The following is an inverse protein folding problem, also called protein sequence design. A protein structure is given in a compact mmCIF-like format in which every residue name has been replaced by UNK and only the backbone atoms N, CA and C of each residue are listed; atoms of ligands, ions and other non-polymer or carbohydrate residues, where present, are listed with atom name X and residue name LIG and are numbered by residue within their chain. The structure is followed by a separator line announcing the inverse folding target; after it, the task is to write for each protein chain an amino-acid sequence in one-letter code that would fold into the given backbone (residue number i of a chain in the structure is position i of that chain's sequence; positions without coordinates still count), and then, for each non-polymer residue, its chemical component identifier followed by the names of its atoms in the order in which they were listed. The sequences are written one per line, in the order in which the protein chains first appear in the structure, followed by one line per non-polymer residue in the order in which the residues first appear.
data_IF_637483983899
#
_entry.id   IF_637483983899
#
_cell.length_a   1.000
_cell.length_b   1.000
_cell.length_c   1.000
_cell.angle_alpha   90.00
_cell.angle_beta   90.00
_cell.angle_gamma   90.00
#
_symmetry.space_group_name_H-M   'P 1'
#
loop_
_entity.id
_entity.type
_entity.pdbx_description
1 polymer ?
#
# COMPACT_ATOMS: atom_id res chain seq x y z
N UNK A 1 31.87 1.68 18.18
CA UNK A 1 29.73 0.86 17.81
C UNK A 1 29.13 1.69 17.93
N UNK A 2 29.41 3.25 18.17
CA UNK A 2 28.24 4.35 18.33
C UNK A 2 27.87 4.94 16.92
N UNK A 3 28.77 4.73 15.81
CA UNK A 3 29.01 5.24 14.42
C UNK A 3 27.24 4.71 13.55
N UNK A 4 27.26 3.26 14.13
CA UNK A 4 26.34 2.94 13.44
C UNK A 4 25.17 3.08 13.41
N UNK A 5 24.84 3.15 14.83
CA UNK A 5 23.79 3.35 15.52
C UNK A 5 23.30 4.98 14.83
N UNK A 6 24.42 5.59 14.77
CA UNK A 6 23.90 7.45 14.27
C UNK A 6 23.65 7.39 12.53
N UNK A 7 24.23 6.34 11.77
CA UNK A 7 24.03 6.35 10.07
C UNK A 7 22.53 5.70 9.81
N UNK A 8 21.72 4.71 10.89
CA UNK A 8 20.38 4.31 10.33
C UNK A 8 19.74 5.01 11.73
N UNK A 9 18.49 5.19 10.53
CA UNK A 9 17.03 5.57 11.35
C UNK A 9 16.26 4.36 12.20
N UNK A 10 16.07 2.70 11.79
CA UNK A 10 16.19 2.07 12.52
C UNK A 10 17.41 0.83 11.96
N UNK A 11 17.37 0.01 12.83
CA UNK A 11 17.71 -1.79 12.88
C UNK A 11 16.93 -2.67 13.57
N UNK A 12 16.00 -3.17 12.28
CA UNK A 12 14.89 -4.24 12.35
C UNK A 12 16.14 -5.68 12.46
N UNK A 13 15.40 -6.79 13.45
CA UNK A 13 16.20 -8.16 13.70
C UNK A 13 15.03 -8.75 12.44
N UNK A 14 13.81 -8.26 11.50
CA UNK A 14 13.31 -8.82 10.71
C UNK A 14 14.37 -8.05 9.53
N UNK A 15 14.21 -8.62 8.30
CA UNK A 15 14.55 -8.29 7.12
C UNK A 15 13.93 -7.49 6.98
N UNK A 16 13.82 -6.39 5.92
CA UNK A 16 12.57 -4.99 5.85
C UNK A 16 11.55 -5.92 5.00
N UNK A 17 11.94 -7.11 3.60
CA UNK A 17 10.86 -7.00 2.72
C UNK A 17 10.47 -8.95 3.26
N UNK A 18 10.65 -9.43 4.45
CA UNK A 18 10.33 -10.42 5.34
C UNK A 18 9.10 -11.35 4.67
N UNK A 19 8.20 -10.33 4.64
CA UNK A 19 6.77 -10.85 4.05
C UNK A 19 5.98 -10.86 2.96
N UNK A 20 7.64 -10.35 1.82
CA UNK A 20 6.87 -10.27 0.59
C UNK A 20 6.33 -11.49 0.01
N UNK A 21 7.32 -12.38 0.27
CA UNK A 21 6.70 -13.64 -0.33
C UNK A 21 5.34 -14.41 0.02
N UNK A 22 5.20 -14.20 1.06
CA UNK A 22 3.92 -14.43 1.59
C UNK A 22 2.42 -13.48 1.66
N UNK A 23 2.64 -12.53 0.77
CA UNK A 23 1.80 -11.92 0.76
C UNK A 23 0.32 -12.15 0.03
N UNK A 24 -0.84 -12.47 0.86
CA UNK A 24 -2.11 -12.92 0.00
C UNK A 24 -2.34 -12.25 -1.03
N UNK A 25 -3.22 -12.61 -2.59
CA UNK A 25 -3.49 -12.19 -3.65
C UNK A 25 -4.54 -11.27 -3.27
N UNK A 26 -4.61 -10.15 -4.22
CA UNK A 26 -5.42 -9.58 -3.64
C UNK A 26 -6.84 -10.07 -4.45
N UNK A 27 -7.65 -9.99 -4.20
CA UNK A 27 -9.34 -10.87 -4.30
C UNK A 27 -10.10 -9.37 -5.65
N UNK A 28 -10.25 -10.75 -6.81
CA UNK A 28 -11.28 -10.09 -7.19
C UNK A 28 -12.70 -10.29 -6.95
N UNK A 29 -13.61 -9.27 -6.73
CA UNK A 29 -15.01 -9.22 -6.22
C UNK A 29 -15.87 -10.20 -7.40
N UNK A 30 -16.95 -10.37 -6.56
CA UNK A 30 -17.89 -11.18 -8.11
C UNK A 30 -18.37 -9.67 -8.53
N UNK A 31 -18.97 -10.19 -10.01
CA UNK A 31 -19.37 -9.48 -10.81
C UNK A 31 -21.18 -8.84 -10.20
N UNK A 32 -21.61 -9.64 -9.64
CA UNK A 32 -22.95 -9.52 -8.84
C UNK A 32 -23.02 -8.34 -8.24
N UNK A 33 -22.13 -8.83 -6.58
CA UNK A 33 -21.34 -8.13 -5.68
C UNK A 33 -20.68 -6.54 -6.25
N UNK A 34 -19.92 -6.01 -7.06
CA UNK A 34 -19.89 -5.64 -7.30
C UNK A 34 -20.56 -4.47 -8.31
N UNK A 35 -21.95 -4.91 -8.90
CA UNK A 35 -23.22 -4.52 -9.75
C UNK A 35 -23.97 -3.62 -8.94
N UNK A 36 -23.66 -4.73 -7.70
CA UNK A 36 -24.37 -4.49 -6.51
C UNK A 36 -24.28 -2.83 -5.97
N UNK A 37 -23.16 -3.11 -5.65
CA UNK A 37 -22.52 -2.10 -4.30
C UNK A 37 -22.26 -0.64 -5.57
N UNK A 38 -22.07 -0.54 -6.77
CA UNK A 38 -21.96 0.19 -7.69
C UNK A 38 -23.58 0.97 -7.76
N UNK A 39 -24.58 0.45 -7.69
CA UNK A 39 -26.15 0.84 -7.79
C UNK A 39 -25.91 1.17 -6.20
N UNK A 40 -25.96 0.79 -5.26
CA UNK A 40 -26.29 1.78 -3.71
C UNK A 40 -25.14 2.79 -3.72
N UNK A 41 -24.00 2.92 -4.28
CA UNK A 41 -23.31 4.40 -4.60
C UNK A 41 -24.02 5.21 -5.49
N UNK A 42 -24.44 4.89 -6.26
CA UNK A 42 -25.18 5.96 -7.24
C UNK A 42 -26.35 6.17 -6.83
N UNK A 43 -27.14 5.66 -5.63
CA UNK A 43 -28.36 6.01 -5.10
C UNK A 43 -28.40 7.22 -4.74
N UNK A 44 -27.72 7.72 -3.86
CA UNK A 44 -28.10 9.12 -3.23
C UNK A 44 -27.20 10.11 -4.15
N UNK A 45 -27.10 10.16 -5.64
CA UNK A 45 -26.56 11.04 -6.37
C UNK A 45 -27.42 11.07 -7.56
N UNK A 46 -28.04 10.23 -7.92
CA UNK A 46 -28.82 10.64 -8.92
C UNK A 46 -30.31 10.89 -8.78
N UNK A 47 -31.42 11.20 -9.26
CA UNK A 47 -32.39 11.60 -9.78
C UNK A 47 -33.38 9.76 -9.91
N UNK A 48 -34.53 9.79 -9.05
CA UNK A 48 -35.28 8.56 -9.18
C UNK A 48 -34.99 8.12 -11.04
N UNK A 49 -35.68 8.78 -11.93
CA UNK A 49 -35.60 8.40 -13.42
C UNK A 49 -33.54 8.36 -14.00
N UNK A 50 -32.70 8.61 -13.29
CA UNK A 50 -31.88 8.30 -14.11
C UNK A 50 -30.97 7.34 -13.23
N UNK A 51 -31.68 7.03 -11.73
CA UNK A 51 -31.07 5.77 -11.15
C UNK A 51 -32.13 4.37 -12.12
N UNK A 52 -32.91 4.70 -12.63
CA UNK A 52 -33.93 3.65 -12.75
C UNK A 52 -33.27 3.32 -14.28
N UNK A 53 -32.98 4.44 -15.17
CA UNK A 53 -32.29 3.98 -16.17
C UNK A 53 -30.85 2.90 -15.94
N UNK A 54 -30.32 3.63 -15.17
CA UNK A 54 -28.80 3.30 -14.46
C UNK A 54 -28.69 1.65 -14.20
N UNK A 55 -30.51 1.54 -13.31
CA UNK A 55 -30.13 0.10 -13.19
C UNK A 55 -30.22 -1.01 -14.07
N UNK A 56 -30.85 -0.31 -15.48
CA UNK A 56 -31.54 -1.20 -16.35
C UNK A 56 -30.25 -1.42 -17.20
N UNK A 57 -29.27 -0.17 -17.65
CA UNK A 57 -28.07 -0.46 -17.85
C UNK A 57 -27.17 -1.62 -17.15
N UNK A 58 -27.24 -1.17 -15.89
CA UNK A 58 -25.89 -2.74 -14.99
C UNK A 58 -26.54 -4.07 -15.11
N UNK A 59 -28.06 -4.10 -15.43
CA UNK A 59 -28.73 -5.10 -15.51
C UNK A 59 -28.33 -6.06 -16.81
N UNK A 60 -28.16 -5.14 -17.56
CA UNK A 60 -27.97 -5.44 -19.03
C UNK A 60 -26.31 -6.12 -19.13
N UNK A 61 -25.48 -5.17 -18.53
CA UNK A 61 -24.11 -5.26 -18.26
C UNK A 61 -24.00 -6.88 -17.27
N UNK A 62 -24.76 -7.01 -16.59
CA UNK A 62 -24.34 -8.24 -15.42
C UNK A 62 -24.49 -9.58 -16.73
N UNK A 63 -25.99 -9.50 -17.22
CA UNK A 63 -26.38 -10.43 -18.21
C UNK A 63 -25.50 -10.60 -19.62
N UNK A 64 -24.95 -9.44 -20.35
CA UNK A 64 -24.72 -9.37 -21.39
C UNK A 64 -22.95 -9.19 -21.06
N UNK A 65 -22.16 -8.56 -21.66
CA UNK A 65 -20.78 -8.22 -21.43
C UNK A 65 -19.98 -8.58 -20.37
N UNK A 66 -20.77 -8.26 -19.10
CA UNK A 66 -19.96 -8.32 -17.57
C UNK A 66 -19.23 -9.83 -17.41
N UNK A 67 -20.21 -10.69 -17.49
CA UNK A 67 -19.55 -12.54 -17.61
C UNK A 67 -18.62 -12.38 -18.33
N UNK A 68 -18.45 -12.24 -19.94
CA UNK A 68 -17.09 -12.19 -20.59
C UNK A 68 -15.94 -11.59 -20.17
N UNK A 69 -16.17 -10.41 -19.84
CA UNK A 69 -15.43 -9.72 -19.33
C UNK A 69 -14.38 -9.98 -17.99
N UNK A 70 -15.42 -10.80 -16.88
CA UNK A 70 -14.99 -11.23 -15.94
C UNK A 70 -14.29 -12.39 -16.16
N UNK A 71 -14.89 -12.91 -16.72
CA UNK A 71 -13.98 -14.22 -16.77
C UNK A 71 -12.53 -13.93 -17.71
N UNK A 72 -11.96 -12.98 -18.69
CA UNK A 72 -11.05 -12.19 -19.29
C UNK A 72 -10.36 -11.67 -18.16
N UNK A 73 -10.65 -10.90 -17.07
CA UNK A 73 -9.82 -10.37 -16.04
C UNK A 73 -9.51 -11.65 -15.03
N UNK A 74 -10.08 -12.94 -14.70
CA UNK A 74 -9.88 -13.78 -13.96
C UNK A 74 -8.88 -14.91 -15.01
N UNK A 75 -9.16 -14.49 -15.56
CA UNK A 75 -7.81 -15.60 -16.52
C UNK A 75 -6.58 -14.60 -17.06
N UNK A 76 -6.65 -13.52 -16.82
CA UNK A 76 -5.15 -12.52 -16.61
C UNK A 76 -4.85 -12.72 -15.19
N UNK A 77 -5.43 -12.70 -14.35
CA UNK A 77 -4.88 -12.66 -12.81
C UNK A 77 -4.63 -14.16 -12.40
N UNK A 78 -5.25 -15.26 -12.95
CA UNK A 78 -4.67 -16.97 -12.98
C UNK A 78 -3.02 -16.49 -13.21
N UNK A 79 -2.79 -15.93 -14.66
CA UNK A 79 -1.21 -16.05 -15.21
C UNK A 79 -0.44 -15.32 -14.45
N UNK A 80 -0.91 -14.09 -14.03
CA UNK A 80 -0.03 -13.07 -13.36
C UNK A 80 -0.20 -13.26 -11.75
N UNK A 81 -0.21 -14.61 -10.98
CA UNK A 81 -0.29 -14.59 -9.16
C UNK A 81 0.71 -13.81 -8.97
N UNK A 82 1.76 -13.19 -9.33
CA UNK A 82 3.10 -12.39 -8.85
C UNK A 82 2.48 -10.71 -8.74
N UNK A 83 1.79 -10.29 -8.97
CA UNK A 83 1.70 -9.47 -8.77
C UNK A 83 -0.53 -8.99 -8.39
N UNK A 84 -1.22 -8.06 -8.65
CA UNK A 84 -2.26 -7.97 -8.72
C UNK A 84 -3.33 -7.49 -10.02
N UNK A 85 -4.54 -7.80 -10.28
CA UNK A 85 -5.07 -7.39 -11.28
C UNK A 85 -5.21 -5.91 -11.74
N UNK A 86 -4.78 -5.14 -10.77
CA UNK A 86 -5.15 -3.78 -10.73
C UNK A 86 -3.86 -2.90 -10.74
N UNK A 87 -2.88 -3.23 -10.17
CA UNK A 87 -1.50 -2.16 -10.24
C UNK A 87 -1.06 -1.81 -12.05
N UNK A 88 -1.26 -3.18 -12.39
CA UNK A 88 -0.79 -2.33 -13.76
C UNK A 88 -1.86 -1.30 -14.93
N UNK A 89 -2.84 -1.89 -14.68
CA UNK A 89 -4.09 -0.75 -15.12
C UNK A 89 -3.96 0.78 -14.43
N UNK A 90 -3.66 0.41 -12.81
CA UNK A 90 -3.36 1.67 -12.04
C UNK A 90 -2.08 2.71 -12.70
N UNK A 91 -1.51 1.75 -12.76
CA UNK A 91 -0.01 2.73 -13.19
C UNK A 91 -0.29 3.21 -14.64
N UNK A 92 -0.62 2.69 -15.57
CA UNK A 92 -1.33 3.20 -16.83
C UNK A 92 -2.12 4.44 -16.78
N UNK A 93 -3.21 4.39 -15.76
CA UNK A 93 -4.08 5.47 -15.66
C UNK A 93 -3.47 6.80 -15.61
N UNK A 94 -2.41 6.84 -14.30
CA UNK A 94 -2.09 8.40 -13.98
C UNK A 94 -0.38 8.63 -15.05
N UNK A 95 0.12 7.71 -15.76
CA UNK A 95 1.04 7.70 -16.66
C UNK A 95 1.15 7.99 -17.84
N UNK A 96 -0.58 8.22 -18.38
CA UNK A 96 -0.57 7.97 -19.80
C UNK A 96 -1.73 9.28 -19.96
N UNK A 97 -2.09 10.36 -18.26
CA UNK A 97 -2.65 11.18 -18.12
C UNK A 97 -2.24 12.93 -18.91
N UNK A 98 -2.43 13.34 -19.39
CA UNK A 98 -2.03 14.57 -20.28
C UNK A 98 -1.76 15.65 -19.45
N UNK A 99 -2.66 15.91 -18.36
CA UNK A 99 -3.22 16.86 -17.13
C UNK A 99 -1.98 17.40 -16.54
N UNK A 100 -1.06 18.73 -16.03
CA UNK A 100 -0.38 19.18 -15.82
C UNK A 100 -0.55 18.50 -14.29
N UNK A 101 0.75 17.35 -13.52
CA UNK A 101 0.71 16.79 -12.14
C UNK A 101 0.86 17.95 -11.04
N UNK A 102 1.24 19.23 -11.03
CA UNK A 102 0.03 20.46 -10.02
C UNK A 102 -1.29 20.07 -10.03
N UNK A 103 -1.60 19.82 -8.83
CA UNK A 103 -3.10 20.65 -8.26
C UNK A 103 -3.77 19.85 -9.01
N UNK A 104 -3.11 18.61 -9.87
CA UNK A 104 -4.04 17.72 -10.27
C UNK A 104 -4.20 16.04 -9.38
N UNK A 105 -3.06 15.85 -9.02
CA UNK A 105 -2.39 14.46 -8.93
C UNK A 105 -1.53 14.94 -7.35
N UNK A 106 -0.10 16.24 -7.50
CA UNK A 106 0.84 16.08 -6.31
C UNK A 106 -0.07 16.03 -5.25
N UNK A 107 -0.10 15.38 -3.61
CA UNK A 107 -0.64 15.81 -2.78
C UNK A 107 0.74 16.60 -1.98
N UNK A 108 0.53 17.30 -1.19
CA UNK A 108 1.41 17.91 -0.18
C UNK A 108 1.17 17.34 1.50
N UNK A 109 2.24 17.04 2.30
CA UNK A 109 2.29 17.00 3.05
C UNK A 109 2.70 18.39 4.66
N UNK A 110 1.95 18.67 5.48
CA UNK A 110 2.99 19.72 6.14
C UNK A 110 3.15 19.19 7.08
N UNK A 111 4.46 19.66 8.19
CA UNK A 111 5.44 19.15 9.30
C UNK A 111 4.89 19.83 10.60
N UNK A 112 4.34 19.44 11.32
CA UNK A 112 4.33 20.24 12.69
C UNK A 112 5.12 20.83 13.24
N UNK A 113 4.76 22.17 13.97
CA UNK A 113 6.04 22.98 14.62
C UNK A 113 6.85 22.10 15.97
N UNK A 114 7.73 22.23 15.92
CA UNK A 114 8.44 21.55 17.11
C UNK A 114 8.56 22.57 18.60
N UNK A 115 7.96 21.46 19.69
CA UNK A 115 8.19 21.97 20.77
C UNK A 115 9.28 23.51 20.70
N UNK A 116 10.47 23.04 20.65
CA UNK A 116 11.81 23.90 20.46
C UNK A 116 11.83 24.56 19.42
N UNK A 117 11.31 26.65 19.33
CA UNK A 117 11.93 27.07 18.45
C UNK A 117 13.37 27.11 17.64
N UNK A 118 14.08 26.49 18.21
CA UNK A 118 15.68 26.21 17.90
C UNK A 118 15.78 25.08 16.54
N UNK A 119 14.91 24.41 17.01
CA UNK A 119 14.72 22.85 15.89
C UNK A 119 14.08 23.54 14.66
N UNK A 120 13.63 24.43 14.67
CA UNK A 120 12.39 25.21 13.25
C UNK A 120 13.19 26.03 12.52
N UNK A 121 14.46 26.56 13.08
CA UNK A 121 15.09 27.78 12.42
C UNK A 121 15.74 26.44 11.17
N UNK A 122 15.40 27.72 9.86
CA UNK A 122 15.30 26.84 8.18
C UNK A 122 16.91 25.98 8.53
N UNK A 123 17.80 26.40 8.27
CA UNK A 123 19.21 25.75 8.30
C UNK A 123 19.15 24.16 9.06
N UNK A 124 18.63 24.59 10.48
CA UNK A 124 18.91 23.66 11.60
C UNK A 124 17.41 22.35 10.78
N UNK A 125 16.53 22.83 10.52
CA UNK A 125 15.06 21.82 10.13
C UNK A 125 15.73 21.32 8.47
N UNK A 126 15.83 22.01 8.15
CA UNK A 126 16.63 21.05 6.48
C UNK A 126 17.54 20.42 6.91
N UNK A 127 18.70 20.39 8.04
CA UNK A 127 20.03 19.97 8.10
C UNK A 127 19.34 18.45 8.67
N UNK A 128 17.98 18.48 9.65
CA UNK A 128 18.10 17.30 9.94
C UNK A 128 16.94 16.53 9.40
N UNK A 129 16.25 17.33 8.67
CA UNK A 129 15.39 16.39 7.49
C UNK A 129 16.15 15.67 6.58
N UNK A 130 16.82 16.27 5.97
CA UNK A 130 18.41 15.82 5.01
C UNK A 130 18.64 14.17 5.42
N UNK A 131 19.48 14.66 6.62
CA UNK A 131 20.18 13.49 7.27
C UNK A 131 19.05 12.69 7.85
N UNK A 132 17.76 12.83 8.55
CA UNK A 132 17.06 11.54 8.39
C UNK A 132 16.54 10.95 7.18
N UNK A 133 16.26 11.83 6.50
CA UNK A 133 15.94 11.36 5.29
C UNK A 133 16.98 10.03 4.16
N UNK A 134 18.36 10.26 4.55
CA UNK A 134 19.28 10.04 4.27
C UNK A 134 19.33 8.66 5.31
N UNK A 135 19.31 8.68 6.47
CA UNK A 135 19.50 7.72 7.34
C UNK A 135 18.41 6.36 7.05
N UNK A 136 16.74 7.43 6.60
CA UNK A 136 16.00 6.54 6.04
C UNK A 136 16.32 5.83 4.89
N UNK A 137 16.73 6.25 3.73
CA UNK A 137 17.11 5.45 2.99
C UNK A 137 18.49 4.42 3.03
N UNK A 138 19.59 5.01 3.72
CA UNK A 138 20.50 3.79 4.31
C UNK A 138 20.02 2.40 5.00
N UNK A 139 18.53 3.06 5.95
CA UNK A 139 18.25 1.65 6.34
C UNK A 139 17.24 0.87 5.77
N UNK A 140 16.65 1.47 4.64
CA UNK A 140 15.39 0.90 3.74
C UNK A 140 16.36 -0.28 2.67
N UNK A 141 17.74 0.72 1.94
CA UNK A 141 18.34 -0.48 1.42
C UNK A 141 19.25 -1.32 1.62
N UNK A 142 19.18 -1.36 3.32
CA UNK A 142 20.44 -2.29 3.92
C UNK A 142 19.62 -3.44 4.29
N UNK A 143 17.88 -3.53 4.16
CA UNK A 143 16.93 -3.70 4.70
C UNK A 143 17.03 -4.58 6.36
N UNK A 144 17.31 -3.22 7.06
CA UNK A 144 16.85 -3.00 8.12
C UNK A 144 16.08 -2.05 8.54
N UNK A 145 15.43 -1.78 7.33
CA UNK A 145 14.29 -0.93 8.28
C UNK A 145 13.17 -1.90 8.11
N UNK A 146 12.06 -1.94 9.59
CA UNK A 146 10.97 -2.78 10.18
C UNK A 146 10.28 -2.49 8.95
N UNK A 147 9.61 -4.00 9.23
CA UNK A 147 8.52 -4.22 7.41
C UNK A 147 7.48 -3.63 7.87
N UNK A 148 6.88 -3.17 6.82
CA UNK A 148 5.51 -2.36 7.14
C UNK A 148 4.17 -3.04 7.70
N UNK A 149 3.52 -3.31 9.03
CA UNK A 149 2.81 -3.98 9.24
C UNK A 149 1.64 -3.08 9.96
N UNK A 150 0.02 -3.68 9.41
CA UNK A 150 -0.68 -2.96 9.96
C UNK A 150 -0.79 -4.11 11.41
N UNK A 151 -0.85 -3.35 12.90
CA UNK A 151 -1.27 -4.03 13.94
C UNK A 151 -2.61 -3.82 13.98
N UNK A 152 -3.47 -4.48 14.57
CA UNK A 152 -4.70 -4.43 15.36
C UNK A 152 -4.44 -4.04 16.83
N UNK A 153 -3.45 -4.86 16.95
CA UNK A 153 -3.23 -4.58 18.79
C UNK A 153 -1.96 -4.33 18.69
N UNK A 154 -1.31 -3.29 18.91
CA UNK A 154 0.09 -3.07 18.64
C UNK A 154 0.99 -3.65 19.96
N UNK A 155 0.17 -3.51 21.05
CA UNK A 155 0.84 -3.97 22.39
C UNK A 155 0.92 -5.24 22.64
N UNK A 156 -0.04 -6.05 21.58
CA UNK A 156 0.18 -7.67 21.58
C UNK A 156 1.30 -8.02 20.65
N UNK A 157 1.23 -7.16 19.47
CA UNK A 157 1.71 -7.69 18.07
C UNK A 157 2.68 -7.29 17.29
N UNK A 158 3.04 -5.76 17.92
CA UNK A 158 4.18 -5.24 17.30
C UNK A 158 5.59 -5.45 19.20
N UNK A 159 5.87 -6.59 19.15
CA UNK A 159 6.73 -7.27 20.06
C UNK A 159 7.63 -7.86 19.94
N UNK A 160 9.02 -8.02 20.41
CA UNK A 160 10.22 -8.88 20.32
C UNK A 160 9.76 -10.07 19.89
N UNK A 161 8.52 -10.49 20.75
CA UNK A 161 8.30 -12.07 20.93
C UNK A 161 7.36 -12.09 19.00
N UNK A 162 6.46 -10.97 18.47
CA UNK A 162 6.32 -11.22 17.58
C UNK A 162 7.44 -11.36 15.79
N UNK A 163 8.66 -10.93 16.49
CA UNK A 163 9.99 -10.53 15.64
C UNK A 163 10.32 -11.58 15.80
N UNK A 164 10.66 -12.47 16.76
CA UNK A 164 11.49 -13.86 17.03
C UNK A 164 10.26 -14.76 16.36
N UNK A 165 9.28 -14.97 16.63
CA UNK A 165 8.36 -15.63 15.97
C UNK A 165 8.28 -15.85 14.95
N UNK A 166 7.82 -14.64 14.02
CA UNK A 166 8.04 -14.67 12.71
C UNK A 166 9.21 -14.53 11.68
N UNK A 167 10.19 -14.24 12.43
CA UNK A 167 11.55 -13.93 12.13
C UNK A 167 12.14 -15.65 11.54
N UNK A 168 11.34 -17.00 12.26
CA UNK A 168 12.21 -18.30 12.46
C UNK A 168 11.15 -18.43 11.15
N UNK A 169 9.77 -17.93 10.83
CA UNK A 169 9.29 -18.49 9.93
C UNK A 169 9.92 -18.18 8.13
N UNK A 170 9.89 -19.36 7.28
CA UNK A 170 10.40 -18.78 6.20
C UNK A 170 9.49 -17.96 5.40
N UNK A 171 10.17 -17.14 4.23
CA UNK A 171 9.52 -16.03 3.98
C UNK A 171 8.22 -16.32 3.14
N UNK A 172 8.10 -17.88 2.70
CA UNK A 172 6.94 -18.23 1.83
C UNK A 172 5.83 -18.74 2.79
N UNK A 173 6.16 -17.99 3.81
CA UNK A 173 4.73 -18.46 5.01
C UNK A 173 4.65 -17.59 6.33
N UNK A 174 5.54 -16.36 5.97
CA UNK A 174 5.58 -15.45 7.62
C UNK A 174 4.46 -14.20 7.73
N UNK A 175 3.63 -14.03 6.46
CA UNK A 175 2.60 -13.29 6.64
C UNK A 175 1.14 -14.24 7.04
N UNK A 176 1.05 -15.82 7.16
CA UNK A 176 0.07 -16.28 7.75
C UNK A 176 0.53 -16.71 9.46
N UNK A 177 1.71 -16.55 9.38
CA UNK A 177 2.03 -16.36 10.94
C UNK A 177 1.46 -14.95 11.42
N UNK A 178 1.56 -14.20 10.93
CA UNK A 178 1.59 -12.40 11.34
C UNK A 178 0.26 -12.94 11.51
N UNK A 179 -0.84 -13.15 10.69
CA UNK A 179 -2.30 -13.39 10.24
C UNK A 179 -2.60 -14.13 11.65
N UNK A 180 -1.82 -14.83 12.38
CA UNK A 180 -2.10 -15.66 13.88
C UNK A 180 -2.11 -14.67 14.64
N UNK A 181 -1.55 -13.74 14.48
CA UNK A 181 -1.03 -12.27 15.65
C UNK A 181 -2.04 -11.52 15.50
N UNK A 182 -2.78 -11.41 14.85
CA UNK A 182 -3.76 -10.35 13.93
C UNK A 182 -2.73 -9.01 13.41
N UNK A 183 -2.00 -9.39 13.45
CA UNK A 183 -0.88 -8.67 12.30
C UNK A 183 -0.69 -8.61 10.81
N UNK A 184 -1.07 -7.45 9.80
CA UNK A 184 -1.50 -7.41 8.57
C UNK A 184 -0.07 -6.83 7.89
N UNK A 185 1.22 -7.80 7.44
CA UNK A 185 1.96 -6.82 6.34
C UNK A 185 1.61 -6.56 5.52
N UNK A 186 2.22 -5.34 5.27
CA UNK A 186 2.04 -5.19 3.50
C UNK A 186 2.45 -4.56 2.47
N UNK A 187 2.24 -4.24 1.33
CA UNK A 187 3.23 -4.54 0.33
C UNK A 187 4.01 -3.12 0.31
N UNK A 188 5.87 -4.18 0.32
CA UNK A 188 6.58 -2.89 0.17
C UNK A 188 7.29 -2.56 -1.38
N UNK A 189 6.62 -2.82 -2.43
CA UNK A 189 7.09 -3.13 -3.68
C UNK A 189 7.28 -1.82 -4.12
N UNK A 190 6.76 -0.40 -3.55
CA UNK A 190 6.96 0.48 -4.20
C UNK A 190 7.62 1.68 -3.47
N UNK A 191 8.81 0.91 -1.89
CA UNK A 191 9.35 2.04 -1.22
C UNK A 191 10.50 2.00 -1.87
N UNK A 192 11.15 1.20 -2.85
CA UNK A 192 12.56 1.21 -4.43
C UNK A 192 12.20 2.84 -4.85
N UNK A 193 10.91 3.11 -4.90
CA UNK A 193 11.01 4.47 -5.92
C UNK A 193 10.47 5.80 -5.27
N UNK A 194 11.18 5.75 -3.28
CA UNK A 194 11.23 7.03 -2.61
C UNK A 194 12.74 7.28 -2.73
N UNK A 195 13.70 6.87 -3.52
CA UNK A 195 14.87 7.75 -3.82
C UNK A 195 15.49 6.94 -5.08
N UNK A 196 16.10 8.21 -5.89
CA UNK A 196 17.13 7.67 -6.66
C UNK A 196 15.77 7.91 -8.33
N UNK A 197 14.63 8.73 -8.55
CA UNK A 197 13.67 8.24 -8.90
C UNK A 197 13.20 9.70 -9.39
N UNK A 198 12.72 9.86 -10.96
CA UNK A 198 11.98 11.05 -11.07
C UNK A 198 11.11 10.51 -12.15
#
# INVERSE_FOLDING_TARGET
STYSEYEYIQQSTLPTMHFQASLPRLPIPKLEDSCRRYLKAQQPILSPEEFQKTTGVVAAFQTKQGPQLQKQLLDIDSKNKHTSYISGPWFDLYLRDRRPIPINYNPALGWIQEDNPRYDAPLVKATNLLISAARFMKSLRAGILEPEVFHMNAAKSDTKFFRLFTGLLPNSIATYGAYLMKAFPLDMSQFNHLFGTS
#
